data_IF_145901033296
#
_entry.id   IF_145901033296
#
_cell.length_a   1.000
_cell.length_b   1.000
_cell.length_c   1.000
_cell.angle_alpha   90.00
_cell.angle_beta   90.00
_cell.angle_gamma   90.00
#
_symmetry.space_group_name_H-M   'P 1'
#
loop_
_entity.id
_entity.type
_entity.pdbx_description
1 polymer ?
#
# COMPACT_ATOMS: atom_id res chain seq x y z
N UNK A 1 -22.40 -11.58 3.67
CA UNK A 1 -22.21 -10.01 4.45
C UNK A 1 -20.65 -9.93 4.95
N UNK A 2 -19.99 -9.37 4.38
CA UNK A 2 -18.61 -8.79 4.72
C UNK A 2 -18.50 -8.03 6.05
N UNK A 3 -17.61 -8.35 6.88
CA UNK A 3 -17.40 -7.98 8.39
C UNK A 3 -15.93 -7.30 8.12
N UNK A 4 -15.45 -5.71 7.61
CA UNK A 4 -15.26 -4.53 7.28
C UNK A 4 -14.74 -3.84 8.26
N UNK A 5 -13.25 -3.90 8.53
CA UNK A 5 -12.64 -2.70 9.17
C UNK A 5 -11.59 -2.54 8.75
N UNK A 6 -11.31 -1.36 8.90
CA UNK A 6 -10.29 0.21 8.56
C UNK A 6 -9.34 0.68 8.99
N UNK A 7 -8.15 0.51 9.19
CA UNK A 7 -6.64 1.36 9.92
C UNK A 7 -5.85 1.85 8.63
N UNK A 8 -6.21 3.50 8.87
CA UNK A 8 -5.75 4.77 8.25
C UNK A 8 -5.21 5.40 8.81
N UNK A 9 -3.68 5.42 8.43
CA UNK A 9 -2.83 6.29 9.71
C UNK A 9 -1.80 6.94 8.46
N UNK A 10 -1.17 8.19 9.02
CA UNK A 10 -0.04 8.92 8.62
C UNK A 10 1.71 8.34 8.64
N UNK A 11 1.55 6.88 8.95
CA UNK A 11 2.73 6.55 8.99
C UNK A 11 3.71 6.17 7.70
N UNK A 12 4.91 5.62 8.22
CA UNK A 12 5.92 5.22 6.84
C UNK A 12 6.50 4.45 7.24
N UNK A 13 7.65 3.26 6.29
CA UNK A 13 8.27 2.27 6.76
C UNK A 13 9.57 2.74 8.22
N UNK A 14 8.71 2.48 9.27
CA UNK A 14 9.76 2.24 10.99
C UNK A 14 9.46 1.23 11.36
N UNK A 15 10.26 0.79 12.52
CA UNK A 15 10.19 -0.18 13.78
C UNK A 15 8.86 0.34 14.82
N UNK A 16 8.51 1.79 14.79
CA UNK A 16 7.75 2.07 15.41
C UNK A 16 6.16 1.87 14.51
N UNK A 17 5.61 2.02 13.48
CA UNK A 17 4.68 1.47 12.82
C UNK A 17 4.57 0.27 12.75
N UNK A 18 5.98 -0.78 12.90
CA UNK A 18 5.49 -2.21 12.92
C UNK A 18 5.30 -2.80 14.50
N UNK A 19 5.53 -1.92 15.08
CA UNK A 19 4.99 -2.20 16.87
C UNK A 19 4.14 -1.77 16.83
N UNK A 20 3.30 -0.18 16.15
CA UNK A 20 1.95 -0.24 16.18
C UNK A 20 1.12 -0.90 15.59
N UNK A 21 1.47 -1.37 14.35
CA UNK A 21 0.54 -2.31 13.76
C UNK A 21 0.14 -3.65 14.90
N UNK A 22 0.84 -4.31 15.68
CA UNK A 22 1.10 -5.61 16.27
C UNK A 22 -0.05 -5.58 17.37
N UNK A 23 0.28 -3.93 18.11
CA UNK A 23 -0.61 -3.44 19.42
C UNK A 23 -2.08 -3.18 18.37
N UNK A 24 -2.06 -2.54 17.31
CA UNK A 24 -3.38 -2.39 16.83
C UNK A 24 -4.46 -3.98 16.42
N UNK A 25 -3.55 -5.00 15.91
CA UNK A 25 -4.28 -6.37 15.41
C UNK A 25 -4.29 -6.97 16.71
N UNK A 26 -3.99 -6.66 17.67
CA UNK A 26 -3.94 -8.06 19.03
C UNK A 26 -5.06 -7.40 19.46
N UNK A 27 -5.70 -6.88 19.34
CA UNK A 27 -6.93 -6.19 19.80
C UNK A 27 -8.32 -5.99 19.11
N UNK A 28 -7.81 -6.12 17.46
CA UNK A 28 -8.62 -5.67 16.45
C UNK A 28 -8.60 -7.33 15.96
N UNK A 29 -9.52 -8.01 15.39
CA UNK A 29 -9.53 -9.18 14.35
C UNK A 29 -10.57 -10.20 15.04
N UNK A 30 -10.33 -11.52 14.73
CA UNK A 30 -9.61 -12.05 13.60
C UNK A 30 -10.02 -11.35 12.10
N UNK A 31 -9.21 -11.77 11.03
CA UNK A 31 -9.53 -11.45 9.28
C UNK A 31 -8.78 -12.79 9.16
N UNK A 32 -9.81 -13.04 7.82
CA UNK A 32 -9.95 -13.79 7.04
C UNK A 32 -8.82 -13.10 5.51
N UNK A 33 -8.94 -11.55 4.99
CA UNK A 33 -7.95 -11.35 4.38
C UNK A 33 -7.62 -10.01 4.85
N UNK A 34 -6.35 -9.55 4.57
CA UNK A 34 -5.49 -8.20 5.09
C UNK A 34 -5.05 -7.73 3.46
N UNK A 35 -6.23 -6.87 3.10
CA UNK A 35 -5.68 -5.55 1.85
C UNK A 35 -4.71 -4.47 2.66
N UNK A 36 -3.50 -4.16 2.21
CA UNK A 36 -2.45 -3.34 2.80
C UNK A 36 -2.13 -2.73 2.18
N UNK A 37 -1.70 -0.84 1.90
CA UNK A 37 -0.41 -0.56 1.59
C UNK A 37 0.00 0.35 2.66
N UNK A 38 1.24 0.59 2.03
CA UNK A 38 2.66 1.71 2.86
C UNK A 38 3.25 1.54 2.05
N UNK A 39 3.44 3.26 1.61
CA UNK A 39 4.14 4.30 0.85
C UNK A 39 4.38 5.90 0.52
N UNK A 40 3.00 6.59 0.76
CA UNK A 40 3.05 7.58 0.45
C UNK A 40 4.10 8.61 1.74
N UNK A 41 3.79 7.75 2.76
CA UNK A 41 4.21 8.64 3.76
C UNK A 41 5.74 8.75 4.13
N UNK A 42 6.69 7.84 3.37
CA UNK A 42 8.09 7.87 3.38
C UNK A 42 9.12 8.37 2.25
N UNK A 43 8.59 9.27 1.60
CA UNK A 43 8.73 9.44 0.25
C UNK A 43 10.18 10.84 0.62
N UNK A 44 9.96 11.22 1.25
CA UNK A 44 10.72 12.36 2.25
C UNK A 44 12.34 12.55 2.44
N UNK A 45 13.22 12.69 1.92
CA UNK A 45 14.52 13.08 1.98
C UNK A 45 14.71 12.57 3.36
N UNK A 46 15.67 11.49 3.90
CA UNK A 46 15.74 11.10 5.29
C UNK A 46 14.91 10.82 6.27
N UNK A 47 13.38 10.42 5.65
CA UNK A 47 12.30 9.68 6.52
C UNK A 47 13.09 8.02 6.79
N UNK A 48 12.94 7.81 5.53
CA UNK A 48 13.47 6.13 5.90
C UNK A 48 15.04 6.18 5.86
N UNK A 49 15.64 5.30 6.75
CA UNK A 49 16.79 5.57 6.82
C UNK A 49 17.62 4.88 5.63
N UNK A 50 18.14 5.27 4.84
CA UNK A 50 18.93 4.37 3.91
C UNK A 50 19.03 2.78 4.12
N UNK A 51 18.85 1.95 3.33
CA UNK A 51 19.18 0.07 3.60
C UNK A 51 18.20 -0.16 4.74
N UNK A 52 17.18 0.59 5.11
CA UNK A 52 16.26 0.37 5.91
C UNK A 52 14.60 -0.10 5.35
N UNK A 53 14.41 0.64 4.39
CA UNK A 53 13.47 0.18 3.70
C UNK A 53 12.58 -1.24 3.32
N UNK A 54 13.69 -2.02 2.73
CA UNK A 54 13.45 -3.77 2.81
C UNK A 54 13.09 -4.10 4.07
N UNK A 55 14.50 -4.26 4.84
CA UNK A 55 13.82 -4.82 5.97
C UNK A 55 12.96 -4.10 7.11
N UNK A 56 12.13 -3.17 6.82
CA UNK A 56 11.32 -2.47 7.41
C UNK A 56 9.88 -3.12 6.87
N UNK A 57 9.46 -3.48 5.46
CA UNK A 57 8.32 -3.30 4.97
C UNK A 57 8.57 -4.98 5.35
N UNK A 58 9.60 -6.22 5.06
CA UNK A 58 9.86 -7.51 5.94
C UNK A 58 9.49 -7.60 6.90
N UNK A 59 9.50 -6.50 8.03
CA UNK A 59 9.25 -6.88 9.09
C UNK A 59 7.90 -6.47 9.60
N UNK A 60 6.94 -5.56 8.30
CA UNK A 60 5.98 -5.28 8.38
C UNK A 60 5.39 -6.73 8.18
N UNK A 61 5.01 -7.03 7.28
CA UNK A 61 4.75 -8.72 6.00
C UNK A 61 4.80 -10.04 7.69
N UNK A 62 5.73 -9.77 8.55
CA UNK A 62 6.37 -10.60 9.85
C UNK A 62 5.23 -10.25 10.76
N UNK A 63 5.20 -8.88 10.78
CA UNK A 63 4.38 -8.56 12.09
C UNK A 63 2.88 -8.97 11.86
N UNK A 64 1.94 -8.62 10.46
CA UNK A 64 0.49 -9.66 9.96
C UNK A 64 0.57 -10.99 10.02
N UNK A 65 1.52 -11.79 9.97
CA UNK A 65 1.95 -13.03 9.93
C UNK A 65 1.95 -13.65 11.31
N UNK A 66 2.58 -12.80 12.17
CA UNK A 66 2.22 -13.11 14.23
C UNK A 66 1.16 -12.73 14.38
N UNK A 67 0.09 -11.74 14.17
CA UNK A 67 -0.50 -11.53 14.63
C UNK A 67 -2.46 -12.56 13.90
N UNK A 68 -2.13 -12.57 13.18
CA UNK A 68 -3.02 -12.93 11.77
C UNK A 68 -2.80 -14.28 10.93
N UNK A 69 -2.21 -15.18 11.57
CA UNK A 69 -1.78 -16.23 11.13
C UNK A 69 -2.47 -17.37 10.15
N UNK A 70 -3.63 -16.83 9.88
CA UNK A 70 -4.99 -17.23 9.18
C UNK A 70 -5.09 -16.64 8.60
N UNK A 71 -5.14 -15.24 8.40
CA UNK A 71 -5.43 -14.25 7.13
C UNK A 71 -4.42 -14.08 5.95
N UNK A 72 -4.94 -14.52 4.96
CA UNK A 72 -4.52 -13.85 3.40
C UNK A 72 -4.43 -12.61 3.33
N UNK A 73 -3.12 -12.05 2.98
CA UNK A 73 -2.34 -11.18 2.34
C UNK A 73 -2.31 -10.77 1.42
N UNK A 74 -2.99 -9.38 1.24
CA UNK A 74 -2.78 -8.81 -0.20
C UNK A 74 -1.94 -7.47 -0.12
N UNK A 75 -1.20 -7.01 -0.98
CA UNK A 75 -0.46 -6.19 -0.82
C UNK A 75 -0.47 -5.02 -2.44
N UNK A 76 -1.21 -3.87 -1.69
CA UNK A 76 -0.90 -2.83 -3.04
C UNK A 76 -0.16 -2.08 -3.17
N UNK A 77 -0.20 -2.40 -4.27
CA UNK A 77 1.32 -0.73 -4.52
C UNK A 77 1.13 0.40 -4.59
N UNK A 78 1.67 1.25 -4.01
CA UNK A 78 1.27 3.05 -4.40
C UNK A 78 0.94 3.47 -5.30
N UNK A 79 0.27 4.28 -5.71
CA UNK A 79 -0.70 5.07 -6.65
C UNK A 79 0.87 6.12 -7.27
N UNK A 80 0.67 6.13 -8.39
CA UNK A 80 1.54 7.81 -8.95
C UNK A 80 1.51 9.23 -8.33
N UNK A 81 2.68 9.74 -8.37
CA UNK A 81 2.17 11.02 -8.12
C UNK A 81 2.76 11.99 -9.18
N UNK A 82 1.71 12.53 -9.30
CA UNK A 82 1.19 13.43 -10.43
C UNK A 82 1.82 14.95 -9.89
N UNK A 83 2.55 16.06 -11.21
CA UNK A 83 2.50 17.16 -10.92
C UNK A 83 2.10 18.09 -9.93
N UNK A 84 2.11 19.43 -9.19
CA UNK A 84 0.85 19.59 -8.89
C UNK A 84 0.45 20.35 -10.31
N UNK A 85 -1.04 21.01 -9.74
CA UNK A 85 -1.31 21.74 -10.58
C UNK A 85 -1.35 21.10 -12.32
N UNK A 86 -1.05 20.18 -12.79
CA UNK A 86 -0.34 19.50 -14.04
C UNK A 86 -0.82 18.12 -13.76
N UNK A 87 -1.63 17.39 -13.63
CA UNK A 87 -2.15 16.07 -13.46
C UNK A 87 -1.53 15.27 -14.68
N UNK A 88 -1.56 16.03 -16.36
CA UNK A 88 -0.62 15.16 -17.29
C UNK A 88 0.49 14.84 -17.00
N UNK A 89 1.11 15.19 -16.19
CA UNK A 89 2.66 15.08 -15.91
C UNK A 89 2.68 14.10 -14.36
N UNK A 90 3.96 13.10 -14.46
CA UNK A 90 4.33 12.71 -13.36
C UNK A 90 4.77 13.90 -12.48
N UNK A 91 5.27 14.10 -11.26
CA UNK A 91 5.66 14.60 -10.35
C UNK A 91 7.26 14.47 -10.27
N UNK A 92 8.45 15.15 -10.99
CA UNK A 92 9.41 14.66 -11.39
C UNK A 92 10.13 13.73 -10.45
N UNK A 93 10.28 14.85 -8.97
CA UNK A 93 10.96 14.78 -7.75
C UNK A 93 10.39 13.15 -6.99
N UNK A 94 9.06 13.76 -6.70
CA UNK A 94 8.65 12.70 -6.03
C UNK A 94 8.19 10.83 -6.43
N UNK A 95 7.85 11.34 -7.56
CA UNK A 95 7.36 9.77 -8.09
C UNK A 95 8.59 8.62 -8.58
N UNK A 96 9.39 9.33 -8.73
CA UNK A 96 11.05 8.06 -9.19
C UNK A 96 10.85 7.07 -8.02
N UNK A 97 10.82 7.96 -6.58
CA UNK A 97 10.90 7.91 -5.00
C UNK A 97 9.81 6.97 -5.14
N UNK A 98 8.74 7.18 -5.34
CA UNK A 98 7.21 5.76 -5.44
C UNK A 98 7.44 4.44 -6.56
N UNK A 99 7.85 4.77 -7.47
CA UNK A 99 8.49 3.77 -8.18
C UNK A 99 9.56 2.75 -7.59
N UNK A 100 10.63 3.52 -7.22
CA UNK A 100 11.53 2.49 -6.75
C UNK A 100 11.14 2.26 -5.14
N UNK A 101 10.45 2.91 -4.67
CA UNK A 101 9.43 1.99 -3.33
C UNK A 101 8.90 0.86 -3.49
N UNK A 102 7.78 1.13 -4.86
CA UNK A 102 6.86 -0.16 -4.92
C UNK A 102 7.88 -1.10 -5.29
N UNK A 103 9.08 -1.37 -6.18
CA UNK A 103 9.94 -2.49 -7.03
C UNK A 103 10.50 -2.68 -5.52
N UNK A 104 10.81 -1.69 -4.80
CA UNK A 104 11.79 -2.71 -3.23
C UNK A 104 10.99 -3.42 -2.53
N UNK A 105 9.76 -3.19 -2.77
CA UNK A 105 8.17 -3.85 -1.62
C UNK A 105 7.71 -5.19 -2.25
N UNK A 106 7.68 -4.60 -3.60
CA UNK A 106 7.08 -5.91 -4.55
C UNK A 106 8.00 -7.01 -4.74
N UNK A 107 8.97 -6.76 -4.14
CA UNK A 107 10.51 -7.62 -4.05
C UNK A 107 10.26 -8.47 -2.31
N UNK A 108 9.86 -7.91 -1.43
CA UNK A 108 9.81 -8.28 -0.53
C UNK A 108 8.58 -9.23 -0.37
N UNK A 109 7.54 -8.31 -1.64
CA UNK A 109 6.26 -9.57 -1.12
C UNK A 109 5.75 -10.67 -2.07
N UNK A 110 6.94 -10.79 -3.38
CA UNK A 110 7.40 -11.85 -4.13
C UNK A 110 8.22 -13.04 -3.20
N UNK A 111 9.16 -12.45 -1.88
CA UNK A 111 9.69 -13.23 -1.49
C UNK A 111 9.20 -13.64 -0.03
N UNK A 112 7.89 -12.73 0.12
CA UNK A 112 6.95 -13.58 1.40
C UNK A 112 5.91 -14.40 0.66
N UNK A 113 5.65 -14.35 -1.03
CA UNK A 113 4.27 -15.39 -0.94
C UNK A 113 2.93 -14.01 -1.15
N UNK A 114 3.28 -13.19 -1.03
CA UNK A 114 2.43 -12.11 -1.17
C UNK A 114 1.67 -11.54 -1.97
N UNK A 115 0.13 -12.11 -2.26
CA UNK A 115 0.01 -11.16 -3.97
C UNK A 115 -0.05 -10.04 -3.76
N UNK A 116 0.29 -9.31 -5.06
CA UNK A 116 0.60 -7.77 -5.64
C UNK A 116 -1.17 -7.23 -6.04
N UNK A 117 -2.06 -6.40 -5.37
CA UNK A 117 -2.99 -5.59 -6.41
C UNK A 117 -2.25 -4.33 -6.94
N UNK A 118 -1.94 -4.29 -8.21
CA UNK A 118 -1.06 -3.75 -8.67
C UNK A 118 -1.88 -2.21 -8.49
N UNK A 119 -2.09 -0.93 -7.92
CA UNK A 119 -2.72 0.37 -7.64
C UNK A 119 -1.76 1.34 -9.31
N UNK A 120 -0.71 1.14 -8.71
CA UNK A 120 0.29 2.16 -9.41
C UNK A 120 -0.21 1.60 -10.92
N UNK A 121 -0.06 0.75 -11.71
CA UNK A 121 0.03 0.62 -12.97
C UNK A 121 -1.67 0.63 -13.51
N UNK A 122 -2.48 0.23 -12.40
CA UNK A 122 -3.46 1.25 -12.92
C UNK A 122 -4.11 2.49 -13.12
N UNK A 123 -3.01 3.21 -12.15
CA UNK A 123 -3.38 4.29 -12.42
C UNK A 123 -2.52 5.74 -13.14
N UNK A 124 -1.46 4.97 -13.58
CA UNK A 124 -0.47 5.33 -14.15
C UNK A 124 -0.88 6.23 -15.79
N UNK A 125 -1.66 5.29 -16.29
CA UNK A 125 -2.60 5.46 -17.89
C UNK A 125 -3.63 6.21 -17.47
N UNK A 126 -4.15 7.02 -15.96
CA UNK A 126 -5.46 7.38 -15.91
C UNK A 126 -5.43 8.51 -15.25
N UNK A 127 -3.99 9.66 -15.36
CA UNK A 127 -3.89 10.80 -14.26
C UNK A 127 -5.14 11.54 -14.63
N UNK A 128 -5.54 11.92 -15.87
CA UNK A 128 -6.43 12.18 -15.68
C UNK A 128 -7.35 12.45 -14.09
N UNK A 129 -8.09 11.17 -13.72
CA UNK A 129 -8.37 11.30 -12.92
C UNK A 129 -8.02 11.74 -11.02
N UNK A 130 -6.53 12.41 -11.47
CA UNK A 130 -6.01 12.85 -10.02
C UNK A 130 -6.70 14.08 -10.17
N UNK A 131 -6.54 14.79 -8.45
CA UNK A 131 -7.03 15.63 -8.24
C UNK A 131 -6.03 16.74 -8.28
N UNK A 132 -4.78 16.49 -8.72
CA UNK A 132 -3.81 17.78 -9.07
C UNK A 132 -3.37 18.25 -8.10
N UNK A 133 -2.95 18.01 -6.60
CA UNK A 133 -2.72 18.13 -5.12
C UNK A 133 -1.51 17.19 -5.17
N UNK A 134 -1.22 16.66 -6.18
CA UNK A 134 -0.10 15.42 -6.09
C UNK A 134 -0.52 14.00 -5.72
N UNK A 135 -1.37 13.82 -4.34
CA UNK A 135 -1.55 12.68 -3.67
C UNK A 135 -2.66 12.20 -4.04
N UNK A 136 -3.92 12.86 -4.40
CA UNK A 136 -5.38 12.20 -3.68
C UNK A 136 -5.50 12.09 -5.38
N UNK A 137 -6.96 11.51 -5.39
CA UNK A 137 -7.40 10.40 -6.49
C UNK A 137 -8.96 11.13 -6.66
N UNK A 138 -9.30 11.19 -7.38
CA UNK A 138 -10.63 11.75 -7.54
C UNK A 138 -11.43 10.71 -7.69
N UNK A 139 -12.60 10.98 -7.24
CA UNK A 139 -13.94 9.79 -6.79
C UNK A 139 -14.10 8.73 -8.10
N UNK A 140 -13.73 8.56 -9.44
CA UNK A 140 -13.90 7.83 -10.22
C UNK A 140 -12.75 6.98 -10.27
N UNK A 141 -11.35 7.58 -9.57
CA UNK A 141 -10.60 7.04 -9.26
C UNK A 141 -10.65 6.21 -8.26
N UNK A 142 -10.85 5.74 -7.30
CA UNK A 142 -11.49 5.82 -5.98
C UNK A 142 -12.32 4.44 -6.16
N UNK A 143 -13.54 4.62 -6.94
CA UNK A 143 -13.98 3.35 -7.36
C UNK A 143 -13.84 2.64 -8.57
N UNK A 144 -12.70 2.82 -9.49
CA UNK A 144 -11.82 1.52 -9.72
C UNK A 144 -10.67 1.01 -9.14
N UNK A 145 -10.05 1.44 -7.87
CA UNK A 145 -9.27 1.03 -6.60
C UNK A 145 -9.90 -0.12 -5.91
N UNK A 146 -11.07 0.41 -5.60
CA UNK A 146 -12.22 -0.33 -4.65
C UNK A 146 -12.87 -1.54 -5.59
N UNK A 147 -13.40 -1.41 -7.34
CA UNK A 147 -13.73 -2.72 -7.36
C UNK A 147 -12.03 -3.45 -7.94
N UNK A 148 -11.16 -2.93 -8.02
CA UNK A 148 -9.88 -3.57 -8.12
C UNK A 148 -9.34 -4.55 -6.81
N UNK A 149 -9.89 -4.12 -5.37
CA UNK A 149 -9.71 -4.45 -4.13
C UNK A 149 -10.52 -5.55 -4.15
N UNK A 150 -11.66 -5.42 -4.08
CA UNK A 150 -12.62 -6.59 -4.14
C UNK A 150 -12.32 -7.80 -4.76
N UNK A 151 -12.02 -7.52 -6.09
CA UNK A 151 -11.40 -8.85 -6.90
C UNK A 151 -10.34 -9.32 -6.70
N UNK A 152 -9.32 -8.77 -5.78
CA UNK A 152 -8.21 -9.26 -5.45
C UNK A 152 -8.72 -9.72 -4.00
N UNK A 153 -9.78 -9.43 -3.19
CA UNK A 153 -10.49 -10.20 -2.41
C UNK A 153 -10.90 -10.96 -2.81
N UNK A 154 -11.62 -11.30 -3.53
CA UNK A 154 -12.27 -12.61 -4.17
C UNK A 154 -12.05 -13.41 -5.00
N UNK A 155 -10.75 -13.14 -5.32
CA UNK A 155 -9.57 -14.05 -6.05
C UNK A 155 -9.27 -14.82 -4.77
N UNK A 156 -8.09 -14.03 -3.97
CA UNK A 156 -7.58 -15.04 -2.58
C UNK A 156 -8.59 -15.78 -2.03
N UNK A 157 -9.75 -15.67 -1.85
CA UNK A 157 -10.94 -15.53 -1.05
C UNK A 157 -11.31 -17.47 -1.63
N UNK A 158 -11.08 -17.50 -3.26
CA UNK A 158 -12.06 -18.62 -4.35
C UNK A 158 -12.98 -18.35 -4.77
N UNK A 159 -13.38 -17.24 -4.51
CA UNK A 159 -15.05 -16.46 -4.82
C UNK A 159 -15.22 -15.83 -6.30
#
# INVERSE_FOLDING_TARGET
>A
KAYVDAWVHPHWQSEGTNRLLGDVLSVNGPYDVVHFNMGLHGWAKGRIKEGTFQPLTRSYVEVLRKELPGARLIWASTTPVTAKDDVGKLDPDINPIIVSHNEMAAGVMRNAGVPVNDFYGLLVARRELAKGDRFHWTQPAYTLLGEKTVRSILEVLGE
#
